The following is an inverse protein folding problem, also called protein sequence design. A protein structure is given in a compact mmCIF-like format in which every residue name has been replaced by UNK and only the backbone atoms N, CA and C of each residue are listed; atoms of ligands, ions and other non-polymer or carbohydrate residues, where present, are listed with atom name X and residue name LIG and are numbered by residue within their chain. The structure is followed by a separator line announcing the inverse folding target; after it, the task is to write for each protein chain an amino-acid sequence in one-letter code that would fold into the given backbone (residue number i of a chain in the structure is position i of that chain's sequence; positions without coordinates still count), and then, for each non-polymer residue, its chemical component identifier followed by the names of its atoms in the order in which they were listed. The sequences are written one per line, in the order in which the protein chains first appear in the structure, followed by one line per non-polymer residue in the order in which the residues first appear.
data_IF_623716736307
#
_entry.id   IF_623716736307
#
_cell.length_a   1.000
_cell.length_b   1.000
_cell.length_c   1.000
_cell.angle_alpha   90.00
_cell.angle_beta   90.00
_cell.angle_gamma   90.00
#
_symmetry.space_group_name_H-M   'P 1'
#
loop_
_entity.id
_entity.type
_entity.pdbx_description
1 polymer ?
#
# COMPACT_ATOMS: atom_id res chain seq x y z
N UNK A 1 -3.26 16.32 24.21
CA UNK A 1 -4.12 16.22 23.63
C UNK A 1 -5.39 15.55 24.64
N UNK A 2 -6.01 15.28 24.26
CA UNK A 2 -7.26 14.79 26.06
C UNK A 2 -7.45 13.68 25.46
N UNK A 3 -7.05 13.11 26.25
CA UNK A 3 -7.79 11.68 27.05
C UNK A 3 -8.97 11.48 26.73
N UNK A 4 -9.66 12.60 27.12
CA UNK A 4 -11.44 12.52 27.35
C UNK A 4 -12.49 11.28 26.65
N UNK A 5 -11.90 10.70 25.48
CA UNK A 5 -12.30 8.76 25.29
C UNK A 5 -11.87 8.41 26.10
N UNK A 6 -11.10 7.91 26.60
CA UNK A 6 -10.84 6.47 27.34
C UNK A 6 -11.39 6.40 28.59
N UNK A 7 -12.57 5.51 28.23
CA UNK A 7 -13.67 4.60 29.24
C UNK A 7 -13.09 3.66 30.58
N UNK A 8 -13.01 3.83 31.66
CA UNK A 8 -12.88 3.14 32.47
C UNK A 8 -14.11 3.29 33.80
N UNK A 9 -14.57 1.54 33.72
CA UNK A 9 -15.45 1.15 34.85
C UNK A 9 -14.69 0.62 36.14
N UNK A 10 -15.26 1.45 37.08
CA UNK A 10 -15.08 0.89 38.05
C UNK A 10 -16.12 0.05 39.42
N UNK A 11 -15.50 -0.63 39.75
CA UNK A 11 -16.89 -1.59 40.68
C UNK A 11 -15.86 -1.88 41.71
N UNK A 12 -17.03 -1.73 43.03
CA UNK A 12 -16.51 -1.45 44.32
C UNK A 12 -18.20 -1.59 45.06
N UNK A 13 -17.87 -2.25 45.80
CA UNK A 13 -19.21 -2.28 46.78
C UNK A 13 -19.20 -0.96 47.91
N UNK A 14 -18.56 -0.52 48.12
CA UNK A 14 -17.82 0.95 49.09
C UNK A 14 -18.08 2.04 48.55
N UNK A 15 -18.96 2.67 48.82
CA UNK A 15 -19.40 3.79 48.10
C UNK A 15 -18.45 4.75 48.15
N UNK A 16 -17.73 4.95 49.14
CA UNK A 16 -16.90 5.80 49.43
C UNK A 16 -15.68 5.87 48.68
N UNK A 17 -14.95 4.02 48.31
CA UNK A 17 -13.90 3.94 48.03
C UNK A 17 -14.17 4.36 46.11
N UNK A 18 -15.67 3.42 45.90
CA UNK A 18 -16.02 3.88 44.43
C UNK A 18 -16.29 4.96 43.66
N UNK A 19 -16.60 6.12 44.56
CA UNK A 19 -16.64 7.79 44.37
C UNK A 19 -15.28 8.12 44.46
N UNK A 20 -14.68 8.05 45.68
CA UNK A 20 -13.13 8.33 45.33
C UNK A 20 -12.37 7.96 44.21
N UNK A 21 -12.34 7.12 43.85
CA UNK A 21 -11.95 6.12 42.23
C UNK A 21 -12.43 6.99 41.35
N UNK A 22 -13.80 7.30 40.78
CA UNK A 22 -13.77 7.56 40.00
C UNK A 22 -13.58 9.26 39.61
N UNK A 23 -13.30 9.47 40.85
CA UNK A 23 -13.15 11.31 41.31
C UNK A 23 -12.05 11.47 40.63
N UNK A 24 -10.85 10.25 40.97
CA UNK A 24 -9.47 10.50 40.57
C UNK A 24 -8.97 9.80 39.12
N UNK A 25 -9.82 9.22 38.57
CA UNK A 25 -9.54 8.68 37.45
C UNK A 25 -9.98 9.92 36.37
N UNK A 26 -11.26 10.71 36.79
CA UNK A 26 -11.92 11.84 35.91
C UNK A 26 -10.36 12.57 36.39
N UNK A 27 -10.07 13.09 37.33
CA UNK A 27 -9.02 14.31 37.53
C UNK A 27 -7.26 13.71 36.69
N UNK A 28 -7.59 12.93 36.09
CA UNK A 28 -6.81 11.96 35.06
C UNK A 28 -6.72 11.96 33.90
N UNK A 29 -8.53 12.73 33.62
CA UNK A 29 -9.00 13.00 32.09
C UNK A 29 -9.32 11.57 31.37
N UNK A 30 -9.74 10.75 32.49
CA UNK A 30 -10.96 9.34 31.91
C UNK A 30 -12.00 9.54 32.15
N UNK A 31 -12.94 8.84 31.14
CA UNK A 31 -13.98 9.11 31.50
C UNK A 31 -14.33 7.73 32.58
N UNK A 32 -14.74 7.85 33.75
CA UNK A 32 -15.32 7.20 34.94
C UNK A 32 -16.32 6.81 35.40
N UNK A 33 -16.75 5.06 34.91
CA UNK A 33 -18.06 4.98 35.16
C UNK A 33 -17.93 3.74 36.62
N UNK A 34 -18.63 4.62 37.16
CA UNK A 34 -18.46 3.24 38.59
C UNK A 34 -20.08 2.55 39.01
N UNK A 35 -19.95 1.17 39.46
CA UNK A 35 -20.92 0.33 39.62
C UNK A 35 -20.67 -0.44 41.55
N UNK A 36 -21.68 -0.76 41.85
CA UNK A 36 -21.88 -1.18 43.08
C UNK A 36 -21.23 -2.58 43.35
N UNK A 37 -21.61 -2.97 41.74
CA UNK A 37 -21.14 -4.82 41.95
C UNK A 37 -21.00 -5.20 40.20
N UNK A 38 -20.70 -7.08 40.62
CA UNK A 38 -19.94 -7.79 39.55
C UNK A 38 -21.37 -7.68 38.27
N UNK A 39 -22.49 -7.86 38.92
CA UNK A 39 -24.23 -7.95 38.65
C UNK A 39 -24.08 -6.68 37.22
N UNK A 40 -24.31 -5.65 38.07
CA UNK A 40 -24.31 -4.02 37.47
C UNK A 40 -23.07 -4.07 36.49
N UNK A 41 -21.89 -3.82 36.71
CA UNK A 41 -20.78 -3.96 35.57
C UNK A 41 -20.87 -5.15 34.64
N UNK A 42 -21.20 -6.33 34.57
CA UNK A 42 -21.55 -7.26 33.96
C UNK A 42 -22.78 -6.51 32.41
N UNK A 43 -23.74 -6.20 32.97
CA UNK A 43 -24.50 -5.41 32.49
C UNK A 43 -24.11 -4.12 31.41
N UNK A 44 -23.21 -3.74 31.81
CA UNK A 44 -22.79 -2.66 31.21
C UNK A 44 -21.55 -2.99 30.48
N UNK A 45 -20.57 -3.74 30.50
CA UNK A 45 -19.89 -4.45 29.65
C UNK A 45 -20.77 -5.49 28.31
N UNK A 46 -22.10 -5.73 28.61
CA UNK A 46 -22.88 -6.74 27.91
C UNK A 46 -23.32 -5.19 26.60
N UNK A 47 -23.26 -3.78 27.20
CA UNK A 47 -24.02 -2.62 26.36
C UNK A 47 -22.99 -2.25 25.34
N UNK A 48 -21.62 -2.33 26.32
CA UNK A 48 -20.46 -1.51 25.70
C UNK A 48 -19.25 -1.87 26.54
N UNK A 49 -18.21 -2.51 26.16
CA UNK A 49 -17.13 -2.42 26.56
C UNK A 49 -15.87 -1.37 27.03
N UNK A 50 -15.81 -1.46 28.00
CA UNK A 50 -15.04 0.17 28.81
C UNK A 50 -13.27 -0.42 28.33
N UNK A 51 -12.75 0.43 28.22
CA UNK A 51 -11.29 0.24 27.61
C UNK A 51 -10.25 -0.53 28.91
N UNK A 52 -10.52 -0.11 30.02
CA UNK A 52 -10.26 -0.42 31.91
C UNK A 52 -11.01 -0.70 32.64
N UNK A 53 -10.61 -1.99 33.12
CA UNK A 53 -11.93 -2.01 34.16
C UNK A 53 -10.69 -2.00 35.93
N UNK A 54 -11.83 -1.31 36.91
CA UNK A 54 -10.90 -1.43 37.92
C UNK A 54 -11.94 -1.78 39.08
N UNK A 55 -11.64 -2.84 40.02
CA UNK A 55 -12.50 -3.77 40.39
C UNK A 55 -12.15 -4.42 41.85
N UNK A 56 -12.69 -4.26 42.48
CA UNK A 56 -12.54 -5.42 44.02
C UNK A 56 -12.76 -6.35 43.58
N UNK A 57 -11.64 -7.02 44.09
CA UNK A 57 -11.85 -8.56 44.34
C UNK A 57 -13.29 -9.42 45.23
N UNK A 58 -13.30 -8.52 46.44
CA UNK A 58 -14.21 -8.92 47.48
C UNK A 58 -15.67 -8.13 47.48
N UNK A 59 -16.51 -8.61 46.86
CA UNK A 59 -18.02 -7.49 46.99
C UNK A 59 -18.81 -8.83 47.46
N UNK A 60 -20.17 -7.96 47.79
CA UNK A 60 -21.50 -8.84 47.81
C UNK A 60 -21.88 -9.61 47.17
N UNK A 61 -22.21 -10.58 46.58
CA UNK A 61 -22.96 -11.61 45.52
C UNK A 61 -21.89 -12.01 44.57
N UNK A 62 -21.83 -11.33 43.74
CA UNK A 62 -20.85 -11.93 42.43
C UNK A 62 -19.17 -11.17 42.94
N UNK A 63 -18.44 -11.39 42.84
CA UNK A 63 -17.21 -11.48 43.47
C UNK A 63 -16.07 -10.85 42.20
N UNK A 64 -15.31 -10.11 42.72
CA UNK A 64 -14.10 -10.12 41.41
C UNK A 64 -13.66 -10.50 40.48
N UNK A 65 -13.14 -11.63 40.90
CA UNK A 65 -12.81 -12.99 40.09
C UNK A 65 -13.90 -13.28 39.34
N UNK A 66 -14.91 -13.88 40.06
CA UNK A 66 -16.37 -14.15 39.35
C UNK A 66 -16.75 -13.49 38.29
N UNK A 67 -16.86 -11.94 38.44
CA UNK A 67 -17.07 -11.07 37.42
C UNK A 67 -15.90 -11.01 36.59
N UNK A 68 -14.61 -11.27 36.40
CA UNK A 68 -13.56 -11.27 35.69
C UNK A 68 -13.62 -12.56 34.41
N UNK A 69 -13.90 -13.95 35.49
CA UNK A 69 -14.41 -15.18 35.16
C UNK A 69 -15.70 -15.10 33.76
N UNK A 70 -16.60 -14.49 34.10
CA UNK A 70 -17.86 -14.16 33.83
C UNK A 70 -17.82 -12.86 32.66
N UNK A 71 -16.64 -11.93 32.34
CA UNK A 71 -16.50 -11.71 31.36
C UNK A 71 -15.70 -12.65 30.13
N UNK A 72 -15.59 -13.73 30.74
CA UNK A 72 -15.15 -15.04 29.00
C UNK A 72 -13.88 -14.39 28.17
N UNK A 73 -14.06 -14.61 26.70
CA UNK A 73 -13.19 -13.99 25.79
C UNK A 73 -13.05 -12.71 25.72
N UNK A 74 -13.53 -11.83 26.15
CA UNK A 74 -14.06 -10.27 26.34
C UNK A 74 -12.75 -9.64 27.10
N UNK A 75 -11.96 -10.63 28.13
CA UNK A 75 -11.24 -10.13 29.02
C UNK A 75 -9.96 -9.75 28.51
N UNK A 76 -9.91 -10.34 27.02
CA UNK A 76 -8.29 -10.11 25.95
C UNK A 76 -8.87 -8.91 25.62
N UNK A 77 -9.97 -8.11 25.75
CA UNK A 77 -10.14 -6.93 24.81
C UNK A 77 -10.16 -5.75 25.90
N UNK A 78 -10.06 -5.51 27.28
CA UNK A 78 -9.87 -4.81 28.27
C UNK A 78 -8.90 -4.76 29.10
N UNK A 79 -8.10 -3.34 29.74
CA UNK A 79 -7.25 -3.81 30.92
C UNK A 79 -8.25 -4.42 32.08
N UNK A 80 -7.95 -4.85 32.44
CA UNK A 80 -8.48 -5.45 34.32
C UNK A 80 -7.55 -5.22 35.22
N UNK A 81 -7.67 -3.94 36.28
CA UNK A 81 -6.94 -4.10 37.68
C UNK A 81 -7.90 -4.61 38.89
N UNK A 82 -7.43 -5.47 39.42
CA UNK A 82 -7.75 -6.06 40.32
C UNK A 82 -7.72 -5.43 41.86
N UNK A 83 -8.64 -5.02 42.74
CA UNK A 83 -7.86 -4.37 43.85
C UNK A 83 -8.35 -5.12 45.33
N UNK A 84 -7.70 -5.10 46.62
CA UNK A 84 -8.03 -5.96 47.48
C UNK A 84 -7.44 -5.82 48.76
N UNK A 85 -8.54 -5.97 50.02
CA UNK A 85 -7.78 -5.49 51.06
C UNK A 85 -6.86 -6.73 51.87
N UNK A 86 -7.44 -7.90 51.12
CA UNK A 86 -6.83 -9.17 51.79
C UNK A 86 -5.28 -9.59 50.14
N UNK A 87 -4.63 -9.49 50.02
CA UNK A 87 -3.79 -9.80 49.28
C UNK A 87 -2.83 -11.03 49.92
N UNK A 88 -3.64 -12.23 49.35
CA UNK A 88 -2.68 -13.64 48.98
C UNK A 88 -2.07 -13.60 47.42
N UNK A 89 -0.78 -14.29 47.98
CA UNK A 89 -0.43 -14.77 46.51
C UNK A 89 -0.99 -15.39 45.46
N UNK A 90 -1.66 -16.35 46.53
CA UNK A 90 -3.09 -17.20 45.39
C UNK A 90 -4.23 -16.37 44.71
N UNK A 91 -4.36 -15.48 45.28
CA UNK A 91 -5.52 -14.85 44.71
C UNK A 91 -5.42 -13.99 43.55
N UNK A 92 -4.13 -13.00 43.92
CA UNK A 92 -2.92 -12.53 42.54
C UNK A 92 -2.84 -13.24 41.78
N UNK A 93 -2.40 -14.82 41.79
CA UNK A 93 -2.13 -15.60 40.52
C UNK A 93 -3.31 -15.98 40.06
N UNK A 94 -4.22 -16.39 40.64
CA UNK A 94 -5.94 -16.38 40.04
C UNK A 94 -6.12 -15.42 39.29
N UNK A 95 -6.21 -14.15 39.84
CA UNK A 95 -6.67 -12.78 39.03
C UNK A 95 -5.63 -12.82 37.54
N UNK A 96 -4.71 -12.83 37.45
CA UNK A 96 -3.76 -13.11 36.22
C UNK A 96 -4.10 -14.22 35.49
N UNK A 97 -4.34 -15.43 36.54
CA UNK A 97 -4.78 -16.64 35.16
C UNK A 97 -6.25 -16.61 34.42
N UNK A 98 -7.02 -15.76 35.14
CA UNK A 98 -8.46 -15.37 34.75
C UNK A 98 -8.43 -13.97 33.91
N UNK A 99 -6.97 -13.74 33.21
CA UNK A 99 -7.03 -12.73 32.20
C UNK A 99 -6.87 -10.95 33.07
N UNK A 100 -6.61 -10.99 33.94
CA UNK A 100 -6.64 -9.97 34.53
C UNK A 100 -5.15 -9.08 34.23
N UNK A 101 -5.07 -7.72 34.63
CA UNK A 101 -3.37 -6.96 33.31
C UNK A 101 -2.90 -7.36 34.95
N UNK A 102 -3.22 -6.75 36.10
CA UNK A 102 -2.04 -6.28 37.05
C UNK A 102 -3.07 -6.29 38.31
N UNK A 103 -2.41 -6.65 39.61
CA UNK A 103 -3.34 -6.90 41.39
C UNK A 103 -2.53 -6.10 41.93
N UNK A 104 -3.32 -4.86 42.61
CA UNK A 104 -3.01 -3.88 43.70
C UNK A 104 -3.97 -4.49 44.89
N UNK A 105 -2.56 -4.07 46.31
CA UNK A 105 -3.48 -3.84 47.41
C UNK A 105 -4.21 -2.63 47.96
N UNK A 106 -5.24 -2.87 48.70
CA UNK A 106 -5.39 -1.30 49.32
C UNK A 106 -4.41 -1.35 50.74
N UNK A 107 -4.47 -0.40 51.44
CA UNK A 107 -4.84 1.27 50.65
C UNK A 107 -4.18 1.27 49.37
N UNK A 108 -4.57 1.77 48.45
CA UNK A 108 -4.06 2.28 47.21
C UNK A 108 -2.99 3.45 46.61
N UNK A 109 -2.04 3.08 46.50
CA UNK A 109 -0.96 4.19 46.23
C UNK A 109 -1.58 4.49 44.46
N UNK A 110 -2.69 6.02 44.59
CA UNK A 110 -2.72 6.45 43.00
C UNK A 110 -1.34 6.53 41.85
N UNK A 111 -0.16 6.53 42.04
CA UNK A 111 0.90 6.73 41.66
C UNK A 111 0.66 5.11 40.78
N UNK A 112 0.58 4.78 41.63
CA UNK A 112 0.76 3.18 41.02
C UNK A 112 0.10 2.49 40.20
N UNK A 113 -1.26 2.70 40.59
CA UNK A 113 -2.28 2.48 39.97
C UNK A 113 -2.33 3.45 38.68
N UNK A 114 -1.90 4.75 38.32
CA UNK A 114 -1.78 5.39 37.36
C UNK A 114 -0.92 4.96 35.86
N UNK A 115 0.29 4.00 36.68
CA UNK A 115 1.19 3.63 36.20
C UNK A 115 0.68 2.13 35.57
N UNK A 116 0.21 1.52 36.46
CA UNK A 116 -0.42 -0.22 36.04
C UNK A 116 -1.70 0.27 34.87
N UNK A 117 -2.66 1.19 35.02
CA UNK A 117 -3.32 1.13 34.34
C UNK A 117 -3.27 1.62 32.78
N UNK A 118 -2.12 3.20 32.65
CA UNK A 118 -1.22 3.57 31.40
C UNK A 118 -0.67 2.05 30.22
N UNK A 119 0.24 1.45 31.16
CA UNK A 119 0.66 0.25 30.72
C UNK A 119 -0.40 -1.04 30.33
N UNK A 120 -1.51 -0.88 30.69
CA UNK A 120 -2.21 -2.11 30.32
C UNK A 120 -3.17 -1.65 29.34
N UNK A 121 -3.24 -0.51 29.26
CA UNK A 121 -4.28 0.64 28.03
C UNK A 121 -3.20 0.38 26.87
N UNK A 122 -2.10 0.71 27.00
CA UNK A 122 -0.84 0.72 26.31
C UNK A 122 -0.61 -0.68 25.70
N UNK A 123 -0.89 -1.74 26.18
CA UNK A 123 -0.61 -3.02 25.76
C UNK A 123 -1.87 -3.62 24.64
N UNK A 124 -3.08 -3.20 25.22
CA UNK A 124 -4.48 -3.50 24.88
C UNK A 124 -4.20 -2.55 23.17
N UNK A 125 -3.83 -1.42 23.24
CA UNK A 125 -4.02 -1.02 21.74
C UNK A 125 -2.71 -1.41 21.19
N UNK A 126 -1.84 -2.07 21.21
CA UNK A 126 -0.72 -2.88 20.47
C UNK A 126 -1.28 -4.27 19.99
N UNK A 127 -1.83 -4.66 21.23
CA UNK A 127 -3.04 -5.81 20.44
C UNK A 127 -3.56 -5.58 20.11
N UNK A 128 -4.76 -4.81 19.81
CA UNK A 128 -5.94 -4.45 18.96
C UNK A 128 -5.31 -3.51 17.42
N UNK A 129 -3.92 -3.37 17.40
CA UNK A 129 -3.56 -2.92 16.16
C UNK A 129 -3.03 -4.20 15.40
N UNK A 130 -2.35 -4.89 16.44
CA UNK A 130 -1.87 -6.28 16.04
C UNK A 130 -2.99 -7.49 15.31
N UNK A 131 -4.13 -7.37 15.91
CA UNK A 131 -5.47 -7.71 15.47
C UNK A 131 -6.78 -7.35 14.39
N UNK A 132 -6.32 -5.89 14.10
CA UNK A 132 -6.72 -5.53 13.21
C UNK A 132 -6.20 -5.60 12.03
N UNK A 133 -4.42 -5.43 11.94
CA UNK A 133 -3.66 -5.75 10.98
C UNK A 133 -4.00 -7.42 10.30
N UNK A 134 -4.19 -8.37 11.19
CA UNK A 134 -4.45 -9.67 10.73
C UNK A 134 -5.93 -9.65 10.04
N UNK A 135 -6.79 -9.31 10.92
CA UNK A 135 -7.79 -8.92 10.46
C UNK A 135 -8.26 -8.23 8.75
N UNK A 136 -7.53 -6.87 8.77
CA UNK A 136 -7.00 -6.65 7.35
C UNK A 136 -6.27 -7.60 6.62
N UNK A 137 -5.81 -8.57 6.46
CA UNK A 137 -5.45 -9.58 5.79
C UNK A 137 -6.16 -11.00 5.49
N UNK A 138 -7.00 -10.87 6.50
CA UNK A 138 -8.21 -12.22 5.88
C UNK A 138 -9.63 -11.37 5.54
N UNK A 139 -9.46 -10.17 4.87
CA UNK A 139 -10.86 -9.65 4.23
C UNK A 139 -11.60 -10.47 3.47
N UNK A 140 -12.86 -10.66 3.56
CA UNK A 140 -13.52 -11.34 2.46
C UNK A 140 -13.02 -11.37 0.60
N UNK A 141 -12.66 -9.58 0.84
CA UNK A 141 -12.32 -9.43 -0.94
C UNK A 141 -10.69 -10.26 -1.08
N UNK A 142 -10.08 -10.22 -0.18
CA UNK A 142 -8.38 -10.34 -0.31
C UNK A 142 -7.72 -9.21 -0.56
N UNK A 143 -7.83 -8.40 0.29
CA UNK A 143 -7.74 -6.81 -0.26
C UNK A 143 -6.88 -6.49 1.33
N UNK A 144 -6.03 -6.06 1.38
CA UNK A 144 -5.10 -5.41 2.17
C UNK A 144 -4.82 -3.39 1.61
N UNK A 145 -5.32 -2.85 2.57
CA UNK A 145 -5.76 -1.73 2.10
C UNK A 145 -5.67 -1.58 0.52
N UNK A 146 -5.72 -0.53 -0.11
CA UNK A 146 -6.17 -0.36 -1.53
C UNK A 146 -5.65 -1.86 -2.71
N UNK A 147 -4.50 -2.70 -2.18
CA UNK A 147 -4.10 -3.58 -3.15
C UNK A 147 -5.10 -5.25 -2.82
N UNK A 148 -5.50 -5.63 -4.05
CA UNK A 148 -6.21 -6.32 -4.32
C UNK A 148 -5.85 -7.87 -4.43
N UNK A 149 -5.80 -8.84 -3.79
CA UNK A 149 -4.89 -10.31 -4.65
C UNK A 149 -5.05 -11.44 -3.26
N UNK A 150 -5.05 -12.33 -3.71
CA UNK A 150 -4.83 -13.35 -2.47
C UNK A 150 -4.04 -14.94 -2.92
N UNK A 151 -3.27 -14.20 -4.24
CA UNK A 151 -2.35 -15.27 -4.58
C UNK A 151 -1.02 -15.47 -3.10
N UNK A 152 -0.23 -16.39 -3.25
CA UNK A 152 0.46 -16.51 -2.30
C UNK A 152 1.65 -15.62 -1.95
N UNK A 153 2.25 -15.09 -3.45
CA UNK A 153 3.25 -13.58 -3.07
C UNK A 153 2.50 -12.39 -2.83
N UNK A 154 1.43 -12.39 -2.99
CA UNK A 154 0.64 -11.56 -2.74
C UNK A 154 0.63 -11.30 -1.17
N UNK A 155 0.15 -12.38 -0.67
CA UNK A 155 -0.33 -12.62 0.94
C UNK A 155 1.36 -12.29 1.28
N UNK A 156 2.68 -13.00 1.21
CA UNK A 156 4.16 -12.46 1.54
C UNK A 156 3.99 -11.12 1.39
N UNK A 157 4.05 -10.25 0.32
CA UNK A 157 3.74 -8.75 0.19
C UNK A 157 3.29 -8.44 1.39
N UNK A 158 1.90 -8.76 1.36
CA UNK A 158 1.28 -8.01 2.60
C UNK A 158 1.92 -8.08 4.02
N UNK A 159 2.64 -9.19 4.31
CA UNK A 159 3.45 -9.50 5.42
C UNK A 159 4.50 -8.45 5.41
N UNK A 160 5.05 -8.51 4.89
CA UNK A 160 6.56 -7.26 5.14
C UNK A 160 6.03 -5.90 4.72
N UNK A 161 4.94 -5.57 4.12
CA UNK A 161 4.34 -4.13 3.97
C UNK A 161 3.82 -3.73 5.27
N UNK A 162 3.19 -4.68 6.35
CA UNK A 162 2.35 -4.62 7.45
C UNK A 162 3.86 -4.21 8.32
N UNK A 163 5.20 -5.32 8.11
CA UNK A 163 6.47 -4.73 9.26
C UNK A 163 7.32 -3.86 8.86
N UNK A 164 6.98 -3.15 7.35
CA UNK A 164 7.84 -1.82 7.17
C UNK A 164 6.93 -0.72 7.32
N UNK A 165 5.73 -0.77 6.98
CA UNK A 165 4.96 0.20 7.39
C UNK A 165 4.96 0.92 9.07
N UNK A 166 5.31 -0.16 9.71
CA UNK A 166 5.38 0.75 11.22
C UNK A 166 7.20 0.95 11.63
N UNK A 167 7.70 0.89 10.49
CA UNK A 167 9.09 1.74 10.90
C UNK A 167 8.84 3.13 9.83
N UNK A 168 10.01 3.83 10.36
CA UNK A 168 10.37 5.73 9.70
C UNK A 168 11.45 5.60 8.31
N UNK A 169 11.68 4.24 7.94
CA UNK A 169 12.33 3.53 7.24
C UNK A 169 12.21 3.83 5.67
N UNK A 170 13.22 4.52 4.57
CA UNK A 170 12.99 4.52 3.46
C UNK A 170 12.76 3.21 2.66
N UNK A 171 11.95 3.13 1.91
CA UNK A 171 11.70 2.06 1.27
C UNK A 171 11.70 2.26 -0.55
N UNK A 172 12.04 1.21 -0.91
CA UNK A 172 12.48 0.78 -2.49
C UNK A 172 11.35 0.00 -2.90
N UNK A 173 10.14 0.31 -3.95
CA UNK A 173 9.48 -0.48 -4.29
C UNK A 173 9.88 -0.26 -6.14
N UNK A 174 9.85 -1.66 -6.18
CA UNK A 174 10.35 -2.88 -7.42
C UNK A 174 9.06 -3.40 -8.33
N UNK A 175 9.05 -3.04 -9.94
CA UNK A 175 8.09 -4.11 -10.19
C UNK A 175 7.78 -3.23 -11.09
N UNK A 176 7.34 -4.08 -12.73
CA UNK A 176 6.71 -3.85 -13.96
C UNK A 176 5.68 -2.83 -14.08
N UNK A 177 5.97 -2.12 -15.01
CA UNK A 177 4.29 -0.81 -15.29
C UNK A 177 2.89 -1.68 -15.01
N UNK A 178 2.38 -0.75 -14.52
CA UNK A 178 1.01 -1.55 -14.05
C UNK A 178 0.99 -2.67 -13.10
N UNK A 179 2.54 -2.58 -12.48
CA UNK A 179 1.58 -3.46 -11.57
C UNK A 179 1.33 -3.22 -9.88
N UNK A 180 1.16 -1.96 -9.68
CA UNK A 180 0.52 -1.07 -8.48
C UNK A 180 1.28 -0.99 -7.43
N UNK A 181 2.99 0.10 -7.94
CA UNK A 181 3.68 0.86 -7.24
C UNK A 181 2.90 1.82 -6.05
N UNK A 182 2.21 2.42 -6.37
CA UNK A 182 1.54 3.81 -6.25
C UNK A 182 0.42 3.11 -5.19
N UNK A 183 -0.44 2.03 -4.99
CA UNK A 183 -1.15 1.70 -4.39
C UNK A 183 -0.07 0.89 -3.30
N UNK A 184 0.86 0.50 -3.44
CA UNK A 184 1.89 0.07 -2.48
C UNK A 184 2.16 0.55 -1.10
N UNK A 185 2.72 2.26 -2.06
CA UNK A 185 3.37 3.07 -1.35
C UNK A 185 2.68 3.65 -0.59
N UNK A 186 0.85 4.11 -1.05
CA UNK A 186 0.06 4.62 -0.12
C UNK A 186 -0.19 3.58 0.82
N UNK A 187 -0.58 2.64 0.83
CA UNK A 187 -0.60 1.39 1.70
C UNK A 187 0.55 1.53 2.87
N UNK A 188 1.22 2.02 2.24
CA UNK A 188 2.79 1.92 3.93
C UNK A 188 2.32 3.24 4.67
N UNK A 189 1.92 4.21 3.80
CA UNK A 189 1.70 5.36 4.68
C UNK A 189 0.47 5.36 5.63
N UNK A 190 -0.90 4.36 4.61
CA UNK A 190 -1.93 4.79 5.66
C UNK A 190 -2.00 3.40 7.07
N UNK A 191 -0.53 2.98 6.47
CA UNK A 191 -0.48 2.24 7.85
C UNK A 191 0.95 2.14 8.72
N UNK A 192 1.30 3.42 8.65
CA UNK A 192 2.25 3.97 9.00
C UNK A 192 1.97 5.20 10.53
N UNK A 193 2.57 5.11 11.43
CA UNK A 193 2.67 6.55 12.64
C UNK A 193 2.05 7.38 11.78
N UNK A 194 2.68 8.09 10.68
CA UNK A 194 2.21 9.33 9.70
C UNK A 194 0.99 9.19 9.04
N UNK A 195 0.29 8.40 9.46
CA UNK A 195 -1.07 8.40 8.29
C UNK A 195 -2.25 9.54 8.54
N UNK A 196 -1.69 10.29 9.15
CA UNK A 196 -2.81 12.00 9.68
C UNK A 196 -2.33 12.11 8.88
N UNK A 197 -1.30 12.16 8.27
CA UNK A 197 0.20 13.63 7.79
C UNK A 197 -0.46 13.45 6.45
N UNK A 198 0.27 14.66 5.56
CA UNK A 198 0.35 14.23 4.39
C UNK A 198 1.12 13.44 3.23
N UNK A 199 0.41 12.49 2.38
CA UNK A 199 0.89 12.09 1.52
C UNK A 199 1.54 12.60 0.10
N UNK A 200 2.35 12.65 -0.60
CA UNK A 200 2.57 13.57 -1.87
C UNK A 200 3.38 12.81 -2.42
N UNK A 201 2.29 12.06 -3.76
CA UNK A 201 3.17 11.46 -4.70
C UNK A 201 3.45 12.41 -5.44
N UNK A 202 4.91 12.52 -6.36
CA UNK A 202 5.46 12.60 -7.02
C UNK A 202 6.07 11.96 -8.41
N UNK A 203 5.04 11.99 -9.43
CA UNK A 203 5.79 11.03 -10.71
C UNK A 203 6.77 12.06 -11.65
N UNK A 204 7.99 11.06 -11.73
CA UNK A 204 9.39 11.83 -12.31
C UNK A 204 9.13 11.66 -13.11
N UNK A 205 8.68 10.73 -14.33
CA UNK A 205 8.46 10.96 -15.85
C UNK A 205 7.65 12.46 -16.42
N UNK A 206 6.80 12.69 -15.34
CA UNK A 206 6.02 14.08 -16.06
C UNK A 206 5.99 15.36 -15.66
N UNK A 207 7.68 15.26 -14.84
CA UNK A 207 8.05 16.87 -14.65
C UNK A 207 9.55 16.68 -15.33
N UNK A 208 9.57 17.69 -16.36
CA UNK A 208 10.45 18.19 -16.93
C UNK A 208 12.07 18.48 -16.21
N UNK A 209 12.79 17.50 -16.75
CA UNK A 209 14.11 17.35 -15.84
C UNK A 209 14.49 18.98 -15.18
N UNK A 210 14.16 20.13 -15.99
CA UNK A 210 14.50 21.36 -15.53
C UNK A 210 13.39 21.89 -14.64
N UNK A 211 12.25 21.64 -14.13
CA UNK A 211 11.23 21.57 -13.13
C UNK A 211 11.80 20.78 -11.94
N UNK A 212 12.07 19.43 -12.22
CA UNK A 212 11.98 18.06 -11.61
C UNK A 212 12.48 18.69 -9.94
N UNK A 213 13.96 19.87 -10.10
CA UNK A 213 14.92 20.39 -8.78
C UNK A 213 13.77 21.59 -8.21
N UNK A 214 12.83 22.15 -8.61
CA UNK A 214 12.83 23.22 -8.25
C UNK A 214 11.20 22.30 -7.71
N UNK A 215 10.87 21.86 -8.24
CA UNK A 215 9.44 21.15 -7.79
C UNK A 215 9.76 20.15 -6.38
N UNK A 216 11.21 19.67 -6.58
CA UNK A 216 11.45 18.79 -5.07
C UNK A 216 11.57 19.59 -3.85
N UNK A 217 12.43 20.46 -4.71
CA UNK A 217 13.85 21.71 -3.15
C UNK A 217 12.87 22.93 -3.19
N UNK A 218 11.88 23.16 -3.89
CA UNK A 218 11.51 24.76 -3.94
C UNK A 218 12.47 25.98 -4.19
N UNK A 219 12.57 27.24 -4.75
CA UNK A 219 12.97 27.85 -5.11
C UNK A 219 12.74 29.42 -4.17
N UNK A 220 14.00 30.11 -4.73
CA UNK A 220 13.92 31.59 -3.95
C UNK A 220 13.31 32.40 -4.96
N UNK A 221 12.63 33.90 -4.86
CA UNK A 221 12.71 34.45 -6.15
C UNK A 221 13.52 34.92 -6.52
N UNK A 222 13.87 34.95 -8.24
CA UNK A 222 14.93 35.14 -8.43
C UNK A 222 15.79 34.41 -8.88
N UNK A 223 15.57 32.95 -8.39
CA UNK A 223 16.72 31.37 -8.41
C UNK A 223 17.49 31.10 -10.00
N UNK A 224 16.43 31.27 -10.79
CA UNK A 224 16.30 31.57 -12.42
C UNK A 224 15.85 32.56 -13.18
N UNK A 225 16.09 32.30 -14.15
CA UNK A 225 15.18 33.18 -15.25
C UNK A 225 13.49 33.70 -14.92
N UNK A 226 13.28 32.51 -14.73
CA UNK A 226 11.30 32.79 -14.51
C UNK A 226 11.17 32.61 -13.20
N UNK A 227 11.98 32.35 -12.25
CA UNK A 227 11.78 32.53 -10.88
C UNK A 227 10.70 33.55 -10.64
N UNK A 228 9.78 34.08 -10.73
CA UNK A 228 9.07 35.37 -11.11
C UNK A 228 8.42 35.57 -8.80
N UNK A 229 8.61 34.38 -8.59
CA UNK A 229 7.66 34.06 -6.79
C UNK A 229 8.52 33.16 -6.07
N UNK A 230 8.64 32.90 -5.20
CA UNK A 230 8.87 32.00 -4.02
C UNK A 230 8.05 30.85 -4.11
N UNK A 231 8.60 29.51 -4.28
CA UNK A 231 7.96 28.31 -4.14
C UNK A 231 8.62 27.27 -3.25
N UNK A 232 7.92 26.75 -2.82
CA UNK A 232 8.19 25.80 -1.41
C UNK A 232 7.61 24.21 -2.38
N UNK A 233 8.84 23.44 -2.19
CA UNK A 233 9.23 21.88 -2.68
C UNK A 233 8.21 21.04 -2.08
N UNK A 234 8.08 20.08 -2.58
CA UNK A 234 8.10 18.93 -2.36
C UNK A 234 8.27 18.43 -0.75
N UNK A 235 9.35 18.29 -0.63
CA UNK A 235 10.00 18.44 0.79
C UNK A 235 9.42 19.02 1.88
N UNK A 236 9.20 20.12 1.78
CA UNK A 236 8.89 21.06 2.91
C UNK A 236 6.92 21.28 2.69
N UNK A 237 6.63 20.56 1.61
CA UNK A 237 4.88 20.22 1.45
C UNK A 237 4.64 19.37 2.69
N UNK A 238 5.82 17.92 2.47
CA UNK A 238 5.46 16.93 2.57
C UNK A 238 5.78 16.74 4.15
N UNK A 239 6.73 17.82 4.87
CA UNK A 239 7.25 18.02 6.39
C UNK A 239 6.03 17.22 7.05
N UNK A 240 6.58 16.18 8.07
CA UNK A 240 5.98 15.49 8.77
C UNK A 240 5.45 14.07 8.21
N UNK A 241 5.06 14.01 6.86
CA UNK A 241 4.30 13.05 6.02
C UNK A 241 5.18 12.26 5.45
N UNK A 242 4.41 11.83 4.22
CA UNK A 242 5.42 10.44 3.49
C UNK A 242 5.58 11.25 2.11
N UNK A 243 6.70 11.43 1.19
CA UNK A 243 7.07 11.50 -0.23
C UNK A 243 7.24 10.32 -0.95
N UNK A 244 6.29 10.19 -1.79
CA UNK A 244 6.26 9.21 -2.62
C UNK A 244 6.77 9.83 -4.28
N UNK A 245 7.92 8.74 -4.80
CA UNK A 245 8.56 8.95 -6.01
C UNK A 245 8.48 7.95 -6.98
N UNK A 246 7.34 8.15 -7.81
CA UNK A 246 7.43 7.14 -8.84
C UNK A 246 8.34 7.69 -9.91
N UNK A 247 8.72 6.25 -10.78
CA UNK A 247 9.84 6.08 -11.59
C UNK A 247 11.31 6.67 -11.34
N UNK A 248 11.52 6.89 -10.00
CA UNK A 248 12.88 7.63 -9.49
C UNK A 248 14.50 7.18 -10.43
N UNK A 249 14.21 6.39 -11.34
CA UNK A 249 15.11 5.54 -12.32
C UNK A 249 15.10 6.95 -13.24
N UNK A 250 14.16 7.97 -13.62
CA UNK A 250 13.88 8.72 -14.73
C UNK A 250 14.00 10.35 -14.06
N UNK A 251 14.66 10.30 -13.00
CA UNK A 251 15.34 11.63 -12.74
C UNK A 251 16.48 11.68 -12.70
N UNK A 252 17.15 13.33 -13.10
CA UNK A 252 18.76 13.16 -13.42
C UNK A 252 19.97 12.64 -12.18
N UNK A 253 20.94 12.64 -12.54
CA UNK A 253 21.79 12.12 -12.22
C UNK A 253 22.28 13.52 -10.70
N UNK A 254 22.33 14.42 -11.10
CA UNK A 254 22.29 15.68 -10.16
C UNK A 254 21.32 16.03 -9.51
N UNK A 255 20.19 15.92 -9.84
CA UNK A 255 18.99 15.72 -8.79
C UNK A 255 19.28 15.03 -7.98
N UNK A 256 19.42 13.66 -8.31
CA UNK A 256 19.81 12.35 -7.25
C UNK A 256 21.22 12.51 -6.13
N UNK A 257 21.96 13.37 -6.57
CA UNK A 257 23.36 14.10 -6.08
C UNK A 257 22.47 14.76 -4.62
N UNK A 258 21.24 15.84 -5.40
CA UNK A 258 20.97 16.52 -3.89
C UNK A 258 19.70 16.04 -3.29
N UNK A 259 18.94 15.02 -3.83
CA UNK A 259 18.04 14.09 -2.92
C UNK A 259 18.79 13.19 -1.99
N UNK A 260 19.88 12.70 -2.20
CA UNK A 260 20.68 11.91 -1.35
C UNK A 260 20.98 12.65 0.29
N UNK A 261 21.63 14.00 -0.47
CA UNK A 261 22.14 15.45 0.70
C UNK A 261 20.87 15.18 0.96
N UNK A 262 19.88 15.41 0.94
CA UNK A 262 18.26 15.70 2.08
C UNK A 262 18.21 14.51 3.17
N UNK A 263 18.44 13.25 2.30
CA UNK A 263 17.93 12.37 2.88
C UNK A 263 19.46 11.69 4.03
N UNK A 264 20.85 12.34 3.86
CA UNK A 264 21.44 12.02 4.73
C UNK A 264 21.53 13.38 6.02
N UNK A 265 21.36 14.91 5.56
CA UNK A 265 21.13 15.87 6.43
C UNK A 265 19.94 16.03 7.24
N UNK A 266 19.21 15.55 6.24
CA UNK A 266 17.30 15.60 7.53
C UNK A 266 17.02 17.23 6.92
N UNK A 267 17.65 17.75 6.31
CA UNK A 267 17.56 19.32 5.65
C UNK A 267 17.28 19.39 4.20
N UNK A 268 16.52 20.40 3.76
CA UNK A 268 16.41 21.06 2.39
C UNK A 268 16.73 22.25 2.69
N UNK A 269 17.31 22.78 1.25
CA UNK A 269 17.74 24.18 1.01
C UNK A 269 16.98 24.39 -0.06
N UNK A 270 16.03 25.31 -0.51
CA UNK A 270 15.63 26.13 -2.21
C UNK A 270 16.62 26.48 -2.57
N UNK A 271 15.98 26.18 -4.04
CA UNK A 271 17.28 26.76 -5.05
C UNK A 271 17.38 28.07 -5.62
N UNK A 272 18.77 28.76 -4.91
CA UNK A 272 19.13 30.15 -5.17
C UNK A 272 19.19 30.53 -3.61
N UNK A 273 18.65 29.81 -2.46
CA UNK A 273 18.86 30.15 -1.20
C UNK A 273 19.72 29.52 -0.34
N UNK A 274 20.15 30.27 0.78
CA UNK A 274 21.42 29.80 1.97
C UNK A 274 20.57 29.09 2.59
N UNK A 275 19.58 29.58 2.92
CA UNK A 275 18.73 28.47 4.70
C UNK A 275 19.01 27.15 4.47
N UNK A 276 19.17 26.69 4.94
CA UNK A 276 18.75 25.21 5.84
C UNK A 276 17.69 24.74 6.04
N UNK A 277 16.46 24.07 5.70
CA UNK A 277 15.42 23.88 6.59
C UNK A 277 15.42 22.61 6.90
N UNK A 278 14.70 22.31 8.15
CA UNK A 278 14.94 20.93 8.86
C UNK A 278 13.62 20.54 8.20
N UNK A 279 13.55 19.21 7.95
CA UNK A 279 12.61 18.41 7.76
C UNK A 279 11.77 16.73 8.38
N UNK A 280 11.34 16.70 8.35
CA UNK A 280 10.75 15.00 8.89
C UNK A 280 10.05 14.41 7.95
N UNK A 281 10.86 13.55 6.86
CA UNK A 281 9.96 13.36 5.37
C UNK A 281 10.25 11.68 5.78
N UNK A 282 9.38 10.69 5.55
CA UNK A 282 9.49 9.49 5.22
C UNK A 282 9.67 9.39 3.52
N UNK A 283 10.57 8.92 2.92
CA UNK A 283 10.39 8.59 1.33
C UNK A 283 10.33 7.47 1.10
N UNK A 284 9.41 7.07 0.40
CA UNK A 284 8.98 5.41 -0.72
C UNK A 284 8.82 5.94 -1.93
N UNK A 285 10.39 5.40 -2.60
CA UNK A 285 10.88 5.49 -4.28
C UNK A 285 10.02 4.41 -4.62
N UNK A 286 9.68 4.30 -5.90
CA UNK A 286 9.29 3.11 -6.92
C UNK A 286 10.37 3.10 -8.21
N UNK A 287 10.57 1.81 -8.56
CA UNK A 287 10.83 1.76 -10.06
C UNK A 287 10.37 1.02 -10.96
N UNK A 288 10.27 0.86 -12.21
CA UNK A 288 9.70 -0.39 -13.32
C UNK A 288 11.11 -0.84 -13.67
N UNK A 289 12.42 -0.68 -13.15
CA UNK A 289 13.58 -0.93 -13.74
C UNK A 289 13.63 -1.96 -12.90
N UNK A 290 14.67 -3.18 -13.09
CA UNK A 290 15.67 -3.86 -11.90
C UNK A 290 16.20 -2.83 -11.45
N UNK A 291 16.63 -2.81 -9.81
CA UNK A 291 17.42 -1.72 -9.53
C UNK A 291 18.68 -1.84 -9.80
N UNK A 292 19.36 -3.48 -9.75
CA UNK A 292 20.50 -3.57 -10.03
C UNK A 292 20.97 -3.24 -11.54
N UNK A 293 20.36 -3.51 -12.31
CA UNK A 293 20.19 -3.00 -13.99
C UNK A 293 20.41 -1.28 -13.93
N UNK A 294 19.24 -0.65 -13.62
CA UNK A 294 19.72 1.08 -13.12
C UNK A 294 20.72 1.29 -12.57
N UNK A 295 21.28 0.87 -11.46
CA UNK A 295 22.30 1.13 -11.60
C UNK A 295 23.68 0.97 -11.99
N UNK A 296 23.83 -0.68 -12.91
CA UNK A 296 24.66 -0.30 -14.14
C UNK A 296 24.67 0.51 -15.04
N UNK A 297 23.29 0.78 -15.32
CA UNK A 297 22.90 1.68 -16.56
C UNK A 297 23.63 2.93 -16.45
N UNK A 298 23.83 3.81 -14.82
CA UNK A 298 23.76 4.99 -14.42
C UNK A 298 22.40 5.72 -14.73
N UNK A 299 21.48 4.57 -14.60
CA UNK A 299 20.00 5.43 -14.64
C UNK A 299 19.80 5.69 -12.85
N UNK A 300 20.66 4.98 -11.64
CA UNK A 300 20.61 4.86 -10.32
C UNK A 300 21.80 5.27 -9.97
N UNK A 301 22.22 5.94 -8.99
CA UNK A 301 23.32 6.35 -8.13
C UNK A 301 23.35 5.24 -7.20
N UNK A 302 24.47 4.86 -7.09
CA UNK A 302 25.31 3.15 -6.22
C UNK A 302 24.55 3.78 -5.15
N UNK A 303 25.30 5.08 -4.03
CA UNK A 303 25.14 5.46 -3.27
C UNK A 303 23.60 6.14 -2.31
N UNK A 304 22.63 6.18 -3.65
CA UNK A 304 21.34 6.47 -3.39
C UNK A 304 20.39 5.44 -3.37
N UNK A 305 21.18 4.21 -4.28
CA UNK A 305 20.53 2.96 -3.91
C UNK A 305 20.50 2.69 -2.89
N UNK A 306 21.21 2.63 -2.06
CA UNK A 306 21.97 1.97 -1.15
C UNK A 306 20.87 2.99 0.17
N UNK A 307 20.62 3.77 -0.26
CA UNK A 307 19.86 4.85 1.00
C UNK A 307 18.55 4.53 0.86
N UNK A 308 18.13 4.13 -0.36
CA UNK A 308 16.66 3.94 -0.52
C UNK A 308 16.02 2.52 -0.11
N UNK A 309 17.02 1.46 -0.61
CA UNK A 309 16.87 0.14 -0.29
C UNK A 309 17.35 -0.34 0.97
N UNK A 310 17.09 0.40 1.94
CA UNK A 310 17.11 0.03 3.63
C UNK A 310 15.75 -1.21 3.53
N UNK A 311 15.06 -0.88 3.09
CA UNK A 311 13.84 -1.95 3.04
C UNK A 311 13.47 -2.18 1.23
N UNK A 312 13.73 -3.23 0.56
CA UNK A 312 13.01 -3.51 -0.96
C UNK A 312 12.16 -4.57 -0.47
N UNK A 313 10.78 -3.61 -2.00
CA UNK A 313 10.15 -4.75 -1.79
C UNK A 313 9.71 -4.64 -3.31
N UNK A 314 9.69 -5.75 -4.03
CA UNK A 314 9.38 -6.77 -5.31
C UNK A 314 7.80 -6.61 -5.70
N UNK A 315 7.26 -6.23 -6.25
CA UNK A 315 5.85 -6.31 -6.83
C UNK A 315 5.79 -7.63 -7.53
N UNK A 316 5.31 -8.93 -7.40
CA UNK A 316 5.18 -9.71 -8.91
C UNK A 316 4.47 -9.42 -9.90
N UNK A 317 4.95 -9.71 -11.21
CA UNK A 317 4.10 -9.51 -12.19
C UNK A 317 2.65 -10.09 -12.10
N UNK A 318 1.62 -9.62 -12.88
CA UNK A 318 0.05 -10.26 -12.52
C UNK A 318 0.18 -11.54 -13.36
N UNK A 319 1.09 -12.00 -14.42
CA UNK A 319 1.48 -13.61 -14.96
C UNK A 319 1.78 -14.87 -13.74
N UNK A 320 2.52 -14.12 -12.59
CA UNK A 320 3.13 -14.66 -11.30
C UNK A 320 2.06 -15.17 -10.31
N UNK A 321 0.69 -14.30 -10.59
CA UNK A 321 -0.34 -14.12 -9.67
C UNK A 321 -2.02 -14.56 -10.58
N UNK A 322 -1.49 -15.59 -11.12
CA UNK A 322 -2.70 -15.88 -11.78
C UNK A 322 -4.37 -16.21 -11.31
N UNK A 323 -4.30 -16.63 -9.66
CA UNK A 323 -5.04 -16.53 -9.15
C UNK A 323 -5.70 -15.33 -8.71
N UNK A 324 -5.15 -14.30 -8.83
CA UNK A 324 -5.73 -12.89 -8.56
C UNK A 324 -6.58 -12.31 -10.11
N UNK A 325 -5.42 -12.83 -10.92
CA UNK A 325 -6.50 -12.02 -12.33
C UNK A 325 -7.90 -12.10 -12.81
N UNK A 326 -8.41 -13.49 -11.86
CA UNK A 326 -10.22 -13.33 -12.36
C UNK A 326 -10.47 -12.26 -10.92
N UNK A 327 -10.28 -12.44 -9.85
CA UNK A 327 -10.49 -11.57 -8.43
C UNK A 327 -10.44 -10.18 -9.18
N UNK A 328 -9.39 -9.50 -9.94
CA UNK A 328 -9.67 -8.23 -10.26
C UNK A 328 -10.05 -8.02 -11.19
N UNK A 329 -10.45 -8.88 -12.58
CA UNK A 329 -11.30 -8.70 -13.51
C UNK A 329 -12.63 -8.40 -13.12
N UNK A 330 -13.20 -9.45 -11.73
CA UNK A 330 -14.62 -9.01 -11.27
C UNK A 330 -14.81 -7.55 -10.81
N UNK A 331 -13.62 -7.49 -9.76
CA UNK A 331 -13.41 -6.54 -9.14
C UNK A 331 -14.17 -4.66 -10.14
N UNK A 332 -13.16 -4.63 -10.90
CA UNK A 332 -12.97 -3.97 -11.86
C UNK A 332 -14.18 -3.74 -13.08
N UNK A 333 -15.31 -4.94 -13.32
CA UNK A 333 -16.18 -5.32 -13.70
C UNK A 333 -17.31 -4.36 -13.04
N UNK A 334 -17.68 -5.03 -11.57
CA UNK A 334 -18.25 -4.69 -10.93
C UNK A 334 -18.21 -3.10 -10.83
N UNK A 335 -17.13 -2.58 -11.20
CA UNK A 335 -16.73 -1.25 -10.44
C UNK A 335 -17.06 -0.26 -11.76
N UNK A 336 -17.34 -0.93 -12.65
CA UNK A 336 -17.42 0.18 -13.80
C UNK A 336 -18.52 -0.20 -14.22
N UNK A 337 -19.42 -1.56 -13.82
CA UNK A 337 -20.97 -1.57 -14.75
C UNK A 337 -21.71 -0.31 -13.56
N UNK A 338 -21.17 -0.49 -12.44
CA UNK A 338 -22.03 1.16 -11.48
C UNK A 338 -21.36 2.13 -11.83
N UNK A 339 -20.67 2.48 -12.35
CA UNK A 339 -19.59 3.58 -12.56
C UNK A 339 -20.40 4.22 -14.18
N UNK A 340 -21.25 3.77 -14.65
CA UNK A 340 -21.35 3.35 -15.93
C UNK A 340 -23.16 3.44 -16.03
N UNK A 341 -23.52 3.13 -15.20
CA UNK A 341 -24.99 2.53 -14.83
C UNK A 341 -25.32 1.26 -15.63
N UNK A 342 -24.16 0.32 -16.19
CA UNK A 342 -24.31 -0.29 -16.70
C UNK A 342 -24.91 -1.60 -16.34
N UNK A 343 -25.85 -2.69 -16.72
CA UNK A 343 -26.33 -4.14 -16.07
C UNK A 343 -25.02 -5.12 -16.16
N UNK A 344 -24.26 -5.80 -14.49
CA UNK A 344 -23.25 -6.40 -14.61
C UNK A 344 -23.49 -7.63 -15.67
N UNK A 345 -23.25 -8.08 -16.58
CA UNK A 345 -23.02 -9.56 -17.38
C UNK A 345 -22.51 -10.25 -16.74
N UNK A 346 -22.74 -11.39 -16.70
CA UNK A 346 -22.74 -12.76 -16.02
C UNK A 346 -21.18 -13.26 -16.85
N UNK A 347 -20.50 -13.99 -17.11
CA UNK A 347 -19.31 -13.98 -17.55
C UNK A 347 -20.07 -16.20 -18.16
N UNK A 348 -19.58 -15.97 -19.77
CA UNK A 348 -19.86 -17.20 -20.24
C UNK A 348 -18.57 -18.39 -19.64
N UNK A 349 -18.88 -19.31 -20.06
CA UNK A 349 -17.78 -20.34 -19.70
C UNK A 349 -16.19 -20.37 -19.86
N UNK A 350 -16.50 -19.77 -21.17
CA UNK A 350 -15.02 -19.45 -22.02
C UNK A 350 -14.49 -18.13 -21.88
N UNK A 351 -15.37 -16.76 -21.00
CA UNK A 351 -14.30 -16.13 -20.37
C UNK A 351 -13.07 -16.02 -19.49
N UNK A 352 -13.17 -16.84 -18.86
CA UNK A 352 -12.37 -16.75 -17.50
C UNK A 352 -11.25 -17.59 -18.02
N UNK A 353 -11.13 -18.65 -18.46
CA UNK A 353 -9.95 -18.84 -19.22
C UNK A 353 -9.60 -18.40 -20.05
N UNK A 354 -10.19 -17.42 -21.01
CA UNK A 354 -9.30 -16.52 -21.57
C UNK A 354 -8.98 -15.59 -21.40
N UNK A 355 -9.17 -14.80 -20.16
CA UNK A 355 -8.49 -13.74 -19.42
C UNK A 355 -7.23 -14.32 -18.75
N UNK A 356 -7.15 -15.94 -17.95
CA UNK A 356 -5.86 -16.29 -17.85
C UNK A 356 -5.22 -17.05 -18.86
N UNK A 357 -5.36 -17.38 -19.74
CA UNK A 357 -4.18 -17.38 -21.09
C UNK A 357 -3.81 -15.90 -21.23
N UNK A 358 -4.06 -15.00 -21.33
CA UNK A 358 -3.28 -13.86 -21.18
C UNK A 358 -2.13 -13.18 -20.51
N UNK A 359 -0.86 -12.79 -21.39
CA UNK A 359 -0.16 -12.65 -19.82
C UNK A 359 0.29 -11.54 -19.63
N UNK A 360 -0.81 -10.46 -19.66
CA UNK A 360 -0.66 -9.58 -19.39
C UNK A 360 0.54 -8.28 -19.08
N UNK A 361 0.89 -8.23 -19.94
CA UNK A 361 2.28 -7.45 -19.97
C UNK A 361 2.33 -6.21 -20.05
N UNK A 362 0.99 -5.74 -19.88
CA UNK A 362 0.96 -4.27 -19.09
C UNK A 362 0.38 -4.24 -17.50
N UNK A 363 -0.29 -5.33 -16.97
CA UNK A 363 -0.58 -6.06 -15.76
C UNK A 363 -1.46 -5.78 -15.12
N UNK A 364 -1.50 -5.14 -13.94
CA UNK A 364 -2.97 -4.66 -13.60
C UNK A 364 -3.53 -3.26 -14.77
N UNK A 365 -2.78 -2.54 -14.66
CA UNK A 365 -3.63 -1.31 -15.43
C UNK A 365 -3.76 -1.82 -17.06
N UNK A 366 -2.83 -2.61 -17.74
CA UNK A 366 -3.97 -3.46 -19.16
C UNK A 366 -5.54 -4.39 -18.49
N UNK A 367 -5.52 -4.99 -17.32
CA UNK A 367 -6.36 -5.72 -17.20
C UNK A 367 -7.52 -4.22 -16.73
N UNK A 368 -7.22 -3.47 -16.01
CA UNK A 368 -8.27 -2.35 -15.66
C UNK A 368 -8.66 -1.69 -17.35
N UNK A 369 -8.02 -1.35 -17.89
CA UNK A 369 -8.42 -0.94 -19.05
C UNK A 369 -9.45 -2.10 -19.76
N UNK A 370 -8.79 -3.02 -19.85
CA UNK A 370 -9.94 -3.66 -20.84
C UNK A 370 -10.97 -4.60 -20.08
N UNK A 371 -11.12 -4.20 -18.77
CA UNK A 371 -12.48 -4.88 -18.00
C UNK A 371 -13.46 -3.36 -18.56
N UNK A 372 -12.47 -2.23 -18.27
CA UNK A 372 -13.39 -0.69 -18.34
C UNK A 372 -14.30 -0.87 -20.26
N UNK A 373 -13.00 -1.35 -20.97
CA UNK A 373 -13.98 -1.12 -22.27
C UNK A 373 -14.71 -2.63 -22.27
N UNK A 374 -14.54 -3.83 -22.07
CA UNK A 374 -15.78 -4.53 -21.51
C UNK A 374 -16.86 -4.01 -20.85
N UNK A 375 -17.28 -2.96 -19.88
CA UNK A 375 -18.43 -2.98 -19.42
C UNK A 375 -19.04 -1.59 -20.30
N UNK A 376 -18.27 -1.21 -21.04
CA UNK A 376 -18.86 -0.40 -21.88
C UNK A 376 -19.42 -0.73 -23.05
N UNK A 377 -18.36 -1.62 -24.07
CA UNK A 377 -18.35 -1.71 -25.48
C UNK A 377 -19.30 -3.03 -25.53
N UNK A 378 -19.34 -4.48 -24.69
CA UNK A 378 -19.78 -5.29 -24.18
C UNK A 378 -21.32 -5.52 -24.80
N UNK A 379 -21.82 -6.24 -25.57
CA UNK A 379 -23.50 -6.24 -25.67
C UNK A 379 -23.55 -7.76 -26.00
N UNK A 380 -24.83 -8.19 -25.01
CA UNK A 380 -24.89 -9.32 -24.79
C UNK A 380 -25.55 -9.96 -23.99
N UNK A 381 -25.78 -11.34 -23.10
CA UNK A 381 -26.58 -11.50 -22.04
C UNK A 381 -25.37 -12.07 -20.93
N UNK A 382 -24.14 -12.35 -21.98
CA UNK A 382 -23.14 -12.62 -21.19
C UNK A 382 -21.95 -12.14 -21.48
N UNK A 383 -20.59 -11.99 -21.02
CA UNK A 383 -19.18 -12.10 -21.84
C UNK A 383 -18.49 -13.08 -21.86
N UNK A 384 -17.98 -13.05 -23.39
CA UNK A 384 -17.49 -14.29 -23.83
C UNK A 384 -16.08 -13.75 -24.13
N UNK A 385 -15.47 -15.27 -24.42
CA UNK A 385 -14.23 -15.24 -24.96
C UNK A 385 -13.71 -14.06 -26.63
N UNK A 386 -14.94 -14.06 -27.17
CA UNK A 386 -15.16 -13.44 -28.38
C UNK A 386 -15.25 -11.83 -28.04
N UNK A 387 -16.14 -11.06 -27.03
CA UNK A 387 -15.59 -10.39 -26.71
C UNK A 387 -14.39 -9.29 -26.24
N UNK A 388 -13.54 -10.56 -25.35
CA UNK A 388 -12.66 -10.22 -25.29
C UNK A 388 -11.33 -10.06 -25.85
N UNK A 389 -11.36 -10.60 -27.30
CA UNK A 389 -10.64 -10.96 -28.06
C UNK A 389 -10.94 -9.44 -29.33
N UNK A 390 -12.25 -8.97 -28.93
CA UNK A 390 -12.73 -8.03 -29.95
C UNK A 390 -12.35 -6.47 -29.69
N UNK A 391 -12.68 -6.79 -28.42
CA UNK A 391 -12.25 -5.33 -27.57
C UNK A 391 -11.39 -5.03 -26.30
N UNK A 392 -10.33 -5.55 -26.34
CA UNK A 392 -9.01 -5.74 -25.56
C UNK A 392 -8.20 -6.04 -26.28
N UNK A 393 -8.13 -7.42 -27.32
CA UNK A 393 -6.81 -7.62 -28.23
C UNK A 393 -6.76 -6.93 -29.37
N UNK A 394 -7.59 -6.59 -30.06
CA UNK A 394 -7.76 -6.44 -31.17
C UNK A 394 -7.18 -5.17 -31.84
N UNK A 395 -6.63 -4.37 -30.81
CA UNK A 395 -5.96 -2.59 -30.19
C UNK A 395 -4.18 -2.69 -29.99
N UNK A 396 -3.88 -3.44 -29.86
CA UNK A 396 -2.52 -3.76 -28.56
C UNK A 396 -1.34 -4.46 -29.70
N UNK A 397 -0.70 -3.71 -30.61
CA UNK A 397 0.95 -4.36 -30.31
C UNK A 397 0.78 -5.97 -31.17
N UNK A 398 -0.21 -6.74 -31.37
CA UNK A 398 0.17 -7.96 -32.56
C UNK A 398 1.20 -7.53 -33.01
N UNK A 399 2.80 -7.60 -32.34
CA UNK A 399 3.98 -7.91 -33.21
C UNK A 399 3.93 -9.47 -33.02
N UNK A 400 2.79 -10.04 -34.54
CA UNK A 400 2.78 -11.33 -34.70
C UNK A 400 4.94 -12.33 -34.35
N UNK A 401 4.03 -13.52 -33.72
CA UNK A 401 4.89 -13.95 -32.90
C UNK A 401 5.62 -14.29 -34.28
N UNK A 402 7.48 -13.85 -33.99
CA UNK A 402 8.17 -14.17 -35.34
C UNK A 402 7.80 -15.58 -36.22
N UNK A 403 7.50 -15.33 -36.75
CA UNK A 403 7.47 -16.83 -37.97
C UNK A 403 8.92 -17.49 -37.84
N UNK A 404 9.22 -18.81 -37.20
CA UNK A 404 10.40 -19.49 -37.65
C UNK A 404 11.53 -19.15 -38.14
N UNK A 405 12.42 -18.88 -37.82
CA UNK A 405 13.87 -18.00 -38.32
C UNK A 405 13.74 -17.90 -39.50
N UNK A 406 13.87 -17.24 -40.57
CA UNK A 406 13.70 -17.34 -41.93
C UNK A 406 15.17 -17.17 -42.06
N UNK A 407 15.72 -18.04 -42.99
CA UNK A 407 17.09 -17.98 -43.92
C UNK A 407 16.60 -16.47 -44.05
N UNK A 408 18.38 -16.27 -44.27
CA UNK A 408 18.69 -14.90 -44.70
C UNK A 408 18.13 -15.03 -46.29
N UNK A 409 17.93 -15.72 -46.93
CA UNK A 409 17.34 -15.86 -48.42
C UNK A 409 15.75 -15.58 -48.72
N UNK A 410 14.92 -16.40 -46.88
CA UNK A 410 13.83 -16.06 -47.29
C UNK A 410 13.66 -14.65 -46.53
N UNK A 411 14.14 -13.95 -46.30
CA UNK A 411 13.84 -12.82 -45.40
C UNK A 411 13.97 -11.96 -46.51
N UNK A 412 14.85 -11.95 -46.94
CA UNK A 412 15.86 -11.35 -48.34
C UNK A 412 14.67 -10.96 -49.50
N UNK A 413 14.23 -12.33 -49.85
CA UNK A 413 12.76 -12.64 -50.87
C UNK A 413 12.03 -12.10 -50.33
N UNK A 414 11.13 -11.92 -48.99
CA UNK A 414 9.45 -11.45 -48.70
C UNK A 414 9.98 -9.98 -48.61
N UNK A 415 10.93 -9.79 -48.52
CA UNK A 415 11.44 -7.80 -48.03
C UNK A 415 11.31 -7.62 -49.65
N UNK A 416 11.52 -8.36 -50.76
CA UNK A 416 11.28 -7.74 -52.03
C UNK A 416 10.02 -7.83 -52.84
N UNK A 417 9.38 -9.14 -52.27
CA UNK A 417 7.67 -8.96 -52.70
C UNK A 417 7.23 -8.44 -51.74
N UNK A 418 7.35 -8.18 -50.70
CA UNK A 418 6.92 -6.44 -50.02
C UNK A 418 6.65 -5.22 -50.77
N UNK A 419 7.67 -5.09 -51.38
CA UNK A 419 8.38 -3.66 -52.12
C UNK A 419 7.77 -3.79 -53.07
N UNK A 420 7.74 -4.66 -53.69
CA UNK A 420 7.42 -5.08 -55.62
C UNK A 420 5.70 -4.67 -55.14
N UNK A 421 4.90 -5.43 -54.14
CA UNK A 421 3.61 -4.75 -54.29
C UNK A 421 3.42 -3.46 -53.73
N UNK A 422 4.29 -3.32 -52.91
CA UNK A 422 3.86 -1.66 -52.18
C UNK A 422 4.18 -0.81 -53.33
N UNK A 423 5.15 -1.03 -54.31
CA UNK A 423 5.46 -0.27 -55.54
C UNK A 423 4.57 -0.26 -56.76
N UNK A 424 3.63 -0.89 -56.63
CA UNK A 424 2.86 -1.59 -57.88
C UNK A 424 3.16 -2.66 -58.92
N UNK A 425 4.58 -3.31 -58.50
CA UNK A 425 5.10 -3.91 -59.64
C UNK A 425 6.44 -3.01 -60.05
N UNK A 426 6.27 -1.74 -59.92
CA UNK A 426 7.83 -0.75 -60.65
C UNK A 426 8.68 -1.02 -59.85
N UNK A 427 10.12 -2.16 -60.86
CA UNK A 427 10.94 -1.94 -60.06
C UNK A 427 12.08 -1.06 -59.97
N UNK A 428 11.87 0.17 -59.96
CA UNK A 428 12.46 0.98 -59.78
C UNK A 428 12.32 1.94 -58.72
N UNK A 429 11.13 1.53 -58.54
CA UNK A 429 10.55 2.16 -57.14
C UNK A 429 10.85 1.01 -56.60
N UNK A 430 10.42 -0.09 -56.40
CA UNK A 430 10.77 -0.86 -55.34
C UNK A 430 12.52 -1.16 -54.96
N UNK A 431 13.10 -0.92 -55.66
CA UNK A 431 14.67 -0.90 -55.31
C UNK A 431 15.13 0.14 -54.83
N UNK A 432 14.24 1.40 -54.80
CA UNK A 432 14.64 2.56 -53.67
C UNK A 432 13.95 2.56 -52.88
N UNK A 433 12.91 2.09 -52.33
CA UNK A 433 12.47 1.56 -51.07
C UNK A 433 13.13 0.37 -50.22
N UNK A 434 14.01 -0.16 -50.88
CA UNK A 434 14.88 -1.26 -50.20
C UNK A 434 15.80 -0.67 -50.25
N UNK A 435 16.56 0.26 -50.83
CA UNK A 435 17.74 1.04 -50.43
C UNK A 435 18.82 0.44 -51.60
N UNK A 436 18.15 -0.43 -52.52
CA UNK A 436 19.62 -0.45 -53.57
C UNK A 436 19.67 -0.51 -54.63
N UNK A 437 20.21 -0.76 -55.64
CA UNK A 437 20.28 -0.80 -56.89
C UNK A 437 19.45 -1.02 -58.08
N UNK A 438 18.66 -0.81 -59.23
CA UNK A 438 17.65 -1.25 -60.11
C UNK A 438 18.28 -2.71 -60.09
N UNK A 439 19.68 -2.50 -60.67
CA UNK A 439 20.48 -3.82 -60.88
C UNK A 439 20.67 -4.80 -60.30
N UNK A 440 20.89 -4.39 -59.09
CA UNK A 440 20.86 -5.48 -57.94
C UNK A 440 19.23 -6.22 -57.76
N UNK A 441 18.47 -5.40 -57.98
CA UNK A 441 16.64 -5.48 -57.64
C UNK A 441 16.89 -6.87 -58.72
N UNK A 442 17.07 -6.35 -60.02
CA UNK A 442 17.21 -7.48 -61.42
C UNK A 442 17.84 -8.77 -61.25
N UNK A 443 19.00 -8.59 -60.65
CA UNK A 443 19.83 -10.40 -60.35
C UNK A 443 19.61 -10.89 -59.36
N UNK A 444 18.94 -10.64 -58.59
CA UNK A 444 18.22 -11.04 -57.21
C UNK A 444 16.74 -11.96 -57.89
N UNK A 445 16.19 -11.07 -58.54
CA UNK A 445 14.81 -11.58 -59.26
C UNK A 445 15.15 -12.80 -60.01
N UNK A 446 16.31 -12.68 -60.86
CA UNK A 446 16.92 -13.55 -62.09
C UNK A 446 17.11 -14.86 -61.47
N UNK A 447 17.63 -14.62 -59.60
CA UNK A 447 18.10 -16.08 -59.09
C UNK A 447 16.64 -16.47 -58.62
N UNK A 448 15.39 -15.91 -57.77
CA UNK A 448 14.56 -16.85 -57.56
C UNK A 448 13.53 -16.32 -58.70
N UNK A 449 14.33 -16.77 -59.88
CA UNK A 449 13.01 -17.13 -61.10
C UNK A 449 13.83 -18.54 -61.21
N UNK A 450 14.77 -18.90 -60.72
CA UNK A 450 15.68 -20.23 -61.74
C UNK A 450 15.60 -21.64 -60.26
N UNK A 451 14.80 -21.23 -59.01
CA UNK A 451 14.26 -21.81 -58.34
C UNK A 451 13.04 -22.19 -58.49
#
# INVERSE_FOLDING_TARGET
MARTHTKILVVDDDASTREGLAALLQGWGYSANAVPDGDAALKLCEKELPHAIVTDLMMPGMSGLEFVKALGERVQQVAIVVLTGQATIETAVQAIKLGAYDYLPKPLDAERLRSVLERGLKQLSLAREAGALRQRLESPLGSYGGLIGKSAPMRQLYQRLSQVAATDAAVLVSGESGTGKELVARTIHDLSPRREEAFLPLNCPAISPTLMESELFGHEKGAFTNAIERHQGCFEQADGGTLFLDEITEMAAEVQAKFLRVLEEGQVRRIGGTTSIPISVRVVAATNRAPAAAVKEGKLRDDLFYRLSVFHLELPPLRERAEDILLLARYFLESFAEKYQRPQLPWATDFAPALQAHSWPGNVRELRNAMERLAVLAAGPNLTAADFQQFCLSSVLEEKPDSEPLSLAEAERQCIERALAASGGNKTQAARLLGITPKTLNAKLALYNKE
#
